data_IF_175107448267
#
_entry.id   IF_175107448267
#
_cell.length_a   1.000
_cell.length_b   1.000
_cell.length_c   1.000
_cell.angle_alpha   90.00
_cell.angle_beta   90.00
_cell.angle_gamma   90.00
#
_symmetry.space_group_name_H-M   'P 1'
#
loop_
_entity.id
_entity.type
_entity.pdbx_description
1 polymer ?
#
# COMPACT_ATOMS: atom_id res chain seq x y z
N UNK A 1 -0.30 21.74 16.95
CA UNK A 1 -0.96 21.87 16.15
C UNK A 1 -1.01 20.54 14.79
N UNK A 2 -2.16 20.15 15.23
CA UNK A 2 -2.52 18.88 14.55
C UNK A 2 -4.03 18.49 14.41
N UNK A 3 -5.27 18.97 14.55
CA UNK A 3 -6.19 18.64 14.51
C UNK A 3 -6.96 18.62 12.40
N UNK A 4 -6.13 19.86 12.03
CA UNK A 4 -6.26 20.54 10.33
C UNK A 4 -6.19 18.98 9.58
N UNK A 5 -4.73 18.18 10.09
CA UNK A 5 -4.40 17.40 8.84
C UNK A 5 -5.24 16.15 9.38
N UNK A 6 -5.45 16.03 10.29
CA UNK A 6 -6.70 15.06 10.81
C UNK A 6 -7.83 14.60 9.48
N UNK A 7 -8.66 15.89 9.30
CA UNK A 7 -10.03 16.30 8.52
C UNK A 7 -9.31 16.31 7.19
N UNK A 8 -8.41 16.84 6.85
CA UNK A 8 -7.61 17.09 5.69
C UNK A 8 -7.46 15.92 4.94
N UNK A 9 -6.93 14.70 5.49
CA UNK A 9 -7.01 13.16 5.27
C UNK A 9 -7.60 12.20 5.04
N UNK A 10 -8.93 12.87 5.74
CA UNK A 10 -10.40 11.82 5.81
C UNK A 10 -11.11 12.19 4.69
N UNK A 11 -10.96 13.58 4.44
CA UNK A 11 -11.88 14.35 2.95
C UNK A 11 -11.11 13.99 1.93
N UNK A 12 -9.48 13.46 1.56
CA UNK A 12 -8.90 13.45 0.73
C UNK A 12 -9.35 11.92 0.03
N UNK A 13 -9.24 10.75 1.31
CA UNK A 13 -9.72 10.02 1.37
C UNK A 13 -11.29 9.36 0.82
N UNK A 14 -11.73 10.35 1.16
CA UNK A 14 -13.47 10.58 1.26
C UNK A 14 -13.17 10.80 -0.56
N UNK A 15 -13.12 11.29 -1.09
CA UNK A 15 -12.48 11.98 -2.37
C UNK A 15 -12.38 10.71 -2.87
N UNK A 16 -11.37 10.28 -2.70
CA UNK A 16 -10.87 9.05 -3.32
C UNK A 16 -11.61 8.08 -3.85
N UNK A 17 -11.88 7.80 -2.53
CA UNK A 17 -12.39 6.32 -2.51
C UNK A 17 -14.24 6.49 -2.85
N UNK A 18 -14.85 7.20 -2.22
CA UNK A 18 -16.25 7.70 -2.32
C UNK A 18 -16.87 6.68 -0.72
N UNK A 19 -16.03 6.54 -0.01
CA UNK A 19 -16.11 5.98 1.03
C UNK A 19 -15.61 7.02 2.30
N UNK A 20 -15.68 6.21 3.48
CA UNK A 20 -15.10 6.75 4.98
C UNK A 20 -13.98 5.95 4.93
N UNK A 21 -12.97 6.42 5.33
CA UNK A 21 -11.64 5.69 5.97
C UNK A 21 -12.09 5.15 7.08
N UNK A 22 -11.34 3.77 7.65
CA UNK A 22 -11.54 2.85 8.77
C UNK A 22 -10.01 3.49 9.64
N UNK A 23 -10.49 3.30 10.94
CA UNK A 23 -9.30 3.88 12.03
C UNK A 23 -8.09 3.23 11.78
N UNK A 24 -7.70 1.92 11.23
CA UNK A 24 -6.59 1.09 10.87
C UNK A 24 -5.88 2.37 9.56
N UNK A 25 -6.88 2.70 8.31
CA UNK A 25 -6.43 3.61 7.37
C UNK A 25 -5.64 5.30 7.73
N UNK A 26 -6.56 5.44 8.94
CA UNK A 26 -6.63 6.85 9.47
C UNK A 26 -4.86 6.92 10.63
N UNK A 27 -4.74 5.42 10.87
CA UNK A 27 -3.70 5.21 11.87
C UNK A 27 -2.67 5.35 11.18
N UNK A 28 -2.29 4.38 9.88
CA UNK A 28 -1.45 4.50 8.54
C UNK A 28 -1.01 5.37 8.30
N UNK A 29 -2.04 6.41 7.72
CA UNK A 29 -1.98 7.65 6.98
C UNK A 29 -0.96 9.13 7.70
N UNK A 30 -1.93 9.14 9.03
CA UNK A 30 -1.28 10.20 9.96
C UNK A 30 -0.24 10.45 10.11
N UNK A 31 0.58 9.18 10.54
CA UNK A 31 2.37 9.87 10.30
C UNK A 31 2.86 10.30 9.25
N UNK A 32 2.16 10.50 8.03
CA UNK A 32 2.62 10.55 6.90
C UNK A 32 2.56 11.97 6.82
N UNK A 33 3.69 12.76 5.71
CA UNK A 33 3.76 13.92 4.62
C UNK A 33 2.13 14.13 4.25
N UNK A 34 1.27 14.88 4.55
CA UNK A 34 0.19 15.42 3.88
C UNK A 34 0.11 15.11 2.08
N UNK A 35 1.19 15.28 1.76
CA UNK A 35 1.49 15.46 -0.18
C UNK A 35 1.84 13.80 -0.31
N UNK A 36 2.49 13.14 0.56
CA UNK A 36 2.49 11.72 0.97
C UNK A 36 1.45 10.92 0.48
N UNK A 37 0.54 11.30 1.60
CA UNK A 37 -1.01 10.78 1.73
C UNK A 37 -1.91 11.05 0.21
N UNK A 38 -1.82 12.37 -0.43
CA UNK A 38 -2.27 12.32 -2.01
C UNK A 38 -1.99 11.73 -2.95
N UNK A 39 -0.41 11.70 -2.89
CA UNK A 39 -0.11 10.53 -3.91
C UNK A 39 -0.26 8.86 -3.91
N UNK A 40 -0.35 8.62 -2.61
CA UNK A 40 -1.03 7.29 -2.09
C UNK A 40 -2.33 6.93 -2.32
N UNK A 41 -3.03 7.86 -2.54
CA UNK A 41 -4.69 7.89 -2.86
C UNK A 41 -4.37 8.52 -4.25
N UNK A 42 -4.21 9.07 -5.10
CA UNK A 42 -4.14 8.85 -6.18
C UNK A 42 -3.55 7.73 -6.94
N UNK A 43 -2.49 7.59 -6.67
CA UNK A 43 -2.32 6.02 -7.11
C UNK A 43 -3.90 4.39 -6.85
N UNK A 44 -4.01 4.85 -5.94
CA UNK A 44 -5.12 3.82 -5.43
C UNK A 44 -6.32 4.29 -6.14
N UNK A 45 -6.67 5.23 -6.70
CA UNK A 45 -7.80 5.62 -7.18
C UNK A 45 -7.78 5.29 -9.04
N UNK A 46 -6.02 5.43 -9.62
CA UNK A 46 -6.17 5.11 -10.70
C UNK A 46 -5.94 3.65 -10.65
N UNK A 47 -5.63 2.87 -9.88
CA UNK A 47 -5.97 1.59 -9.97
C UNK A 47 -6.81 0.79 -11.16
N UNK A 48 -6.37 0.17 -12.42
CA UNK A 48 -7.62 -0.42 -12.98
C UNK A 48 -8.42 -1.06 -12.99
N UNK A 49 -8.11 -1.71 -11.96
CA UNK A 49 -9.30 -2.32 -11.16
C UNK A 49 -9.50 -2.15 -9.66
N UNK A 50 -10.94 -2.72 -9.16
CA UNK A 50 -11.24 -2.19 -8.11
C UNK A 50 -10.23 -2.60 -6.61
N UNK A 51 -9.80 -1.70 -6.30
CA UNK A 51 -8.58 -2.24 -5.15
C UNK A 51 -9.63 -2.40 -3.77
N UNK A 52 -9.88 -4.40 -3.90
CA UNK A 52 -10.64 -4.71 -2.53
C UNK A 52 -10.06 -4.46 -1.31
N UNK A 53 -9.21 -4.36 -1.04
CA UNK A 53 -8.58 -4.05 -0.03
C UNK A 53 -7.52 -2.88 0.12
N UNK A 54 -8.16 -1.42 0.69
CA UNK A 54 -7.67 -0.20 0.86
C UNK A 54 -6.39 -0.62 1.79
N UNK A 55 -5.96 -0.98 3.22
CA UNK A 55 -5.29 -0.99 3.86
C UNK A 55 -4.10 -1.69 3.48
N UNK A 56 -4.32 -3.05 2.76
CA UNK A 56 -2.92 -3.74 2.59
C UNK A 56 -2.57 -3.32 1.24
N UNK A 57 -2.88 -2.21 0.73
CA UNK A 57 -2.91 -1.63 -0.89
C UNK A 57 -2.13 -1.02 -0.92
N UNK A 58 -2.78 0.20 0.83
CA UNK A 58 -1.72 1.52 0.91
C UNK A 58 -0.85 1.16 1.67
N UNK A 59 -0.07 -0.29 2.90
CA UNK A 59 0.71 -0.43 3.09
C UNK A 59 1.94 -0.92 2.31
N UNK A 60 1.59 -1.98 1.31
CA UNK A 60 2.26 -2.15 0.22
C UNK A 60 2.81 -1.06 -0.55
N UNK A 61 2.17 -0.07 -1.24
CA UNK A 61 2.51 0.88 -1.33
C UNK A 61 3.52 2.13 -1.11
N UNK A 62 3.60 2.05 0.31
CA UNK A 62 4.44 2.36 1.40
C UNK A 62 5.81 1.54 1.01
N UNK A 63 5.36 0.31 1.60
CA UNK A 63 6.73 -0.62 1.70
C UNK A 63 7.68 -0.95 0.01
N UNK A 64 7.29 -0.69 -1.22
CA UNK A 64 7.31 -0.42 -2.02
C UNK A 64 7.52 0.90 -3.03
N UNK A 65 7.73 1.54 -2.19
CA UNK A 65 7.78 2.76 -2.20
C UNK A 65 7.52 3.59 -4.30
N UNK A 66 6.09 3.14 -3.82
CA UNK A 66 5.12 3.64 -5.33
C UNK A 66 5.66 4.86 -5.31
N UNK A 67 5.61 5.50 -6.63
CA UNK A 67 5.05 6.88 -6.56
C UNK A 67 3.66 7.43 -7.50
N UNK A 68 3.01 8.43 -7.74
CA UNK A 68 2.27 8.58 -8.83
C UNK A 68 2.57 7.96 -10.03
N UNK A 69 3.29 7.63 -11.02
CA UNK A 69 3.10 7.28 -12.27
C UNK A 69 3.69 5.93 -12.35
N UNK A 70 3.31 4.97 -10.72
CA UNK A 70 3.60 3.78 -10.67
C UNK A 70 2.03 3.13 -10.90
N UNK A 71 2.04 2.19 -11.95
CA UNK A 71 0.66 1.60 -12.26
C UNK A 71 0.78 0.17 -11.62
N UNK A 72 -0.50 0.15 -10.56
CA UNK A 72 -0.72 -0.94 -9.78
C UNK A 72 -0.99 -2.33 -10.91
N UNK A 73 0.51 -3.20 -10.74
CA UNK A 73 0.15 -4.28 -11.43
C UNK A 73 -0.56 -5.28 -10.53
N UNK A 74 -1.55 -6.40 -11.19
CA UNK A 74 -2.01 -7.29 -10.52
C UNK A 74 -1.07 -8.45 -10.08
N UNK A 75 -0.55 -8.88 -8.72
CA UNK A 75 0.41 -9.34 -8.08
C UNK A 75 -0.60 -10.80 -8.17
N UNK A 76 0.10 -11.87 -8.89
CA UNK A 76 -0.66 -13.57 -8.67
C UNK A 76 -0.02 -14.00 -7.54
N UNK A 77 -0.85 -13.55 -6.45
CA UNK A 77 -0.64 -14.17 -5.03
C UNK A 77 -0.07 -15.53 -4.88
N UNK A 78 -0.25 -16.64 -5.64
CA UNK A 78 0.09 -17.85 -5.68
C UNK A 78 1.34 -17.97 -5.87
N UNK A 79 1.90 -17.44 -6.99
CA UNK A 79 3.46 -16.72 -7.48
C UNK A 79 3.95 -16.72 -6.51
N UNK A 80 3.31 -15.26 -5.42
CA UNK A 80 4.51 -14.74 -4.87
C UNK A 80 4.57 -15.98 -3.16
N UNK A 81 3.67 -16.09 -3.09
CA UNK A 81 3.30 -17.89 -2.09
C UNK A 81 4.72 -18.86 -2.28
N UNK A 82 4.88 -19.11 -3.51
CA UNK A 82 5.43 -20.16 -4.34
C UNK A 82 6.90 -19.61 -4.21
N UNK A 83 7.45 -18.23 -4.36
CA UNK A 83 8.54 -17.76 -4.04
C UNK A 83 8.77 -17.46 -3.05
N UNK A 84 8.17 -17.00 -1.89
CA UNK A 84 8.33 -16.90 -0.31
C UNK A 84 8.94 -18.21 0.35
N UNK A 85 7.73 -19.22 -0.37
CA UNK A 85 8.24 -21.05 0.31
C UNK A 85 9.53 -21.36 0.32
N UNK A 86 9.81 -20.87 -0.97
CA UNK A 86 11.06 -20.90 -1.67
C UNK A 86 12.30 -20.62 -0.54
N UNK A 87 12.52 -19.46 -0.75
CA UNK A 87 12.94 -18.60 0.65
C UNK A 87 12.95 -19.29 1.81
N UNK A 88 11.81 -19.36 2.21
CA UNK A 88 11.58 -20.25 3.48
C UNK A 88 12.17 -21.75 3.91
N UNK A 89 12.17 -22.67 2.94
CA UNK A 89 12.58 -23.33 3.03
C UNK A 89 14.39 -23.30 2.83
N UNK A 90 14.99 -22.46 2.32
CA UNK A 90 16.26 -21.96 2.36
C UNK A 90 16.77 -21.33 4.00
N UNK A 91 15.94 -21.88 4.64
CA UNK A 91 16.62 -21.03 5.93
C UNK A 91 15.69 -19.41 6.31
N UNK A 92 15.60 -18.88 5.54
CA UNK A 92 15.13 -17.31 5.99
C UNK A 92 13.70 -17.39 6.33
N UNK A 93 13.30 -16.06 7.25
CA UNK A 93 12.28 -16.14 7.82
C UNK A 93 11.63 -15.53 7.16
N UNK A 94 10.15 -15.49 6.97
CA UNK A 94 9.24 -14.75 6.48
C UNK A 94 9.40 -13.18 5.84
N UNK A 95 9.85 -12.53 6.49
CA UNK A 95 10.08 -11.10 6.19
C UNK A 95 11.26 -10.91 5.45
N UNK A 96 12.20 -11.76 5.51
CA UNK A 96 13.52 -11.93 4.58
C UNK A 96 12.77 -12.60 3.48
N UNK A 97 12.20 -13.53 3.15
CA UNK A 97 11.57 -14.38 2.27
C UNK A 97 11.04 -13.21 1.39
N UNK A 98 10.04 -12.26 1.73
CA UNK A 98 9.44 -11.43 1.48
C UNK A 98 10.08 -10.04 0.47
N UNK A 99 10.89 -10.11 0.92
CA UNK A 99 12.28 -8.92 0.74
C UNK A 99 12.58 -9.50 -0.08
N UNK A 100 13.16 -10.87 -0.64
CA UNK A 100 13.87 -11.12 -1.74
C UNK A 100 12.92 -11.24 -2.82
N UNK A 101 12.08 -11.99 -2.55
CA UNK A 101 11.20 -12.19 -3.74
C UNK A 101 10.60 -10.85 -4.06
N UNK A 102 10.34 -9.48 -3.68
CA UNK A 102 10.08 -8.25 -4.01
C UNK A 102 11.70 -7.89 -4.81
N UNK A 103 12.53 -8.00 -4.21
CA UNK A 103 13.91 -7.03 -4.89
C UNK A 103 13.87 -7.93 -6.23
N UNK A 104 13.54 -9.32 -6.43
CA UNK A 104 13.76 -9.88 -7.91
C UNK A 104 12.79 -9.42 -8.75
N UNK A 105 11.62 -8.39 -8.27
CA UNK A 105 10.61 -8.28 -9.78
C UNK A 105 11.14 -6.79 -9.95
N UNK A 106 11.55 -6.00 -9.43
CA UNK A 106 12.34 -4.71 -9.86
C UNK A 106 13.76 -4.59 -11.00
#
# INVERSE_FOLDING_TARGET
METGSVKAIALAYQTATLTYPSFEIMELLKPLPFERVLELLLIMRQSPRPVKSPLNFLRRAIQEGWNPETMPEKVDRHIEYVEENHYVRQGYTIDQAREKVQKNRR
#
